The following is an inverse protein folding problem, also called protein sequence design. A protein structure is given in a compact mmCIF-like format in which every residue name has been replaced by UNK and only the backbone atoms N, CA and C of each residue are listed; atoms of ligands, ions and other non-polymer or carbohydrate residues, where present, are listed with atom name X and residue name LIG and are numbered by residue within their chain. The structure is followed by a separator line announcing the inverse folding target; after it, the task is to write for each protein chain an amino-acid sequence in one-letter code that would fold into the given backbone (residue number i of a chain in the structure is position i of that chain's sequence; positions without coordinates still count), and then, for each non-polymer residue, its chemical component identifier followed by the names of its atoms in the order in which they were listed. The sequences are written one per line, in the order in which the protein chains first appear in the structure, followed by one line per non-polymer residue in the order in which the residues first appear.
data_IF_798661616733
#
_entry.id   IF_798661616733
#
_cell.length_a   1.000
_cell.length_b   1.000
_cell.length_c   1.000
_cell.angle_alpha   90.00
_cell.angle_beta   90.00
_cell.angle_gamma   90.00
#
_symmetry.space_group_name_H-M   'P 1'
#
loop_
_entity.id
_entity.type
_entity.pdbx_description
1 polymer ?
#
# COMPACT_ATOMS: atom_id res chain seq x y z
N UNK A 1 -21.74 25.63 -31.98
CA UNK A 1 -20.39 25.75 -30.74
C UNK A 1 -20.61 24.65 -29.70
N UNK A 2 -19.88 24.27 -29.42
CA UNK A 2 -19.97 22.93 -28.36
C UNK A 2 -19.92 23.92 -27.33
N UNK A 3 -20.66 23.72 -26.22
CA UNK A 3 -20.73 23.78 -24.73
C UNK A 3 -20.81 23.38 -23.76
N UNK A 4 -19.80 23.14 -23.45
CA UNK A 4 -20.04 21.62 -21.88
C UNK A 4 -20.31 22.68 -20.95
N UNK A 5 -21.08 22.35 -20.17
CA UNK A 5 -21.31 22.92 -18.41
C UNK A 5 -19.96 22.27 -17.88
N UNK A 6 -19.47 23.26 -17.13
CA UNK A 6 -18.40 22.69 -15.96
C UNK A 6 -18.24 21.66 -15.79
N UNK A 7 -19.62 21.72 -14.89
CA UNK A 7 -19.82 19.80 -14.64
C UNK A 7 -19.26 18.84 -14.93
N UNK A 8 -19.21 18.83 -16.25
CA UNK A 8 -19.04 17.68 -16.98
C UNK A 8 -17.67 17.68 -17.03
N UNK A 9 -17.01 19.25 -17.42
CA UNK A 9 -15.42 18.89 -17.27
C UNK A 9 -14.88 18.67 -15.85
N UNK A 10 -15.54 19.03 -15.26
CA UNK A 10 -15.33 18.96 -13.65
C UNK A 10 -15.28 17.37 -13.53
N UNK A 11 -16.16 16.65 -13.83
CA UNK A 11 -16.34 15.26 -13.95
C UNK A 11 -15.26 14.40 -14.46
N UNK A 12 -15.07 14.91 -15.57
CA UNK A 12 -14.03 14.51 -16.92
C UNK A 12 -12.59 14.59 -15.75
N UNK A 13 -12.23 15.78 -15.41
CA UNK A 13 -10.80 15.88 -14.75
C UNK A 13 -10.98 15.50 -13.87
N UNK A 14 -11.70 15.13 -13.13
CA UNK A 14 -11.94 13.85 -11.69
C UNK A 14 -11.30 12.74 -11.86
N UNK A 15 -12.17 12.29 -13.15
CA UNK A 15 -12.23 10.75 -13.70
C UNK A 15 -10.67 10.31 -14.32
N UNK A 16 -9.78 11.18 -14.67
CA UNK A 16 -8.60 11.64 -15.24
C UNK A 16 -7.49 11.32 -13.94
N UNK A 17 -8.21 12.12 -13.07
CA UNK A 17 -7.26 11.99 -12.28
C UNK A 17 -7.13 11.33 -11.16
N UNK A 18 -8.36 10.82 -11.16
CA UNK A 18 -8.86 9.37 -10.41
C UNK A 18 -7.96 8.13 -10.88
N UNK A 19 -8.36 7.66 -11.86
CA UNK A 19 -7.27 7.09 -12.52
C UNK A 19 -5.89 7.33 -12.66
N UNK A 20 -5.33 8.21 -12.87
CA UNK A 20 -4.05 8.37 -12.44
C UNK A 20 -3.52 8.19 -10.98
N UNK A 21 -4.15 8.31 -10.12
CA UNK A 21 -4.14 8.31 -8.86
C UNK A 21 -4.48 6.47 -8.52
N UNK A 22 -5.25 5.89 -9.81
CA UNK A 22 -5.23 4.34 -9.33
C UNK A 22 -3.91 3.54 -9.62
N UNK A 23 -3.39 4.23 -11.01
CA UNK A 23 -2.32 3.46 -10.91
C UNK A 23 -0.90 3.85 -10.40
N UNK A 24 -0.99 4.88 -9.77
CA UNK A 24 0.09 5.65 -8.94
C UNK A 24 -0.25 4.18 -7.74
N UNK A 25 -0.97 4.05 -7.08
CA UNK A 25 -1.36 3.36 -5.99
C UNK A 25 -1.15 1.91 -6.51
N UNK A 26 -1.51 1.47 -7.58
CA UNK A 26 -0.75 -0.08 -7.97
C UNK A 26 0.72 -0.49 -7.35
N UNK A 27 1.10 0.65 -8.44
CA UNK A 27 2.54 1.10 -8.07
C UNK A 27 2.94 0.90 -6.72
N UNK A 28 2.25 1.69 -5.94
CA UNK A 28 2.74 1.19 -4.60
C UNK A 28 2.49 -0.12 -4.46
N UNK A 29 1.29 -0.82 -4.52
CA UNK A 29 0.80 -1.95 -3.56
C UNK A 29 1.96 -3.07 -4.23
N UNK A 30 2.65 -2.91 -5.50
CA UNK A 30 3.55 -3.84 -6.12
C UNK A 30 4.59 -3.82 -5.55
N UNK A 31 4.95 -2.37 -4.96
CA UNK A 31 6.55 -2.12 -4.37
C UNK A 31 6.31 -3.19 -2.78
N UNK A 32 4.96 -2.94 -1.71
CA UNK A 32 4.57 -3.47 -0.92
C UNK A 32 4.34 -4.65 -0.82
N UNK A 33 4.05 -5.44 -1.79
CA UNK A 33 4.34 -6.56 -2.29
C UNK A 33 5.54 -7.17 -2.26
N UNK A 34 6.41 -6.64 -2.88
CA UNK A 34 7.62 -6.89 -3.71
C UNK A 34 8.34 -6.93 -1.50
N UNK A 35 7.96 -6.10 -1.03
CA UNK A 35 9.08 -5.87 0.11
C UNK A 35 8.08 -7.35 1.24
N UNK A 36 6.79 -7.78 1.23
CA UNK A 36 6.32 -8.71 1.93
C UNK A 36 7.56 -9.98 1.45
N UNK A 37 6.95 -10.06 -0.26
CA UNK A 37 8.18 -11.35 -0.56
C UNK A 37 9.22 -11.43 -0.17
N UNK A 38 9.75 -10.42 -0.39
CA UNK A 38 11.62 -10.50 0.52
C UNK A 38 11.53 -10.61 1.89
N UNK A 39 10.47 -10.42 2.51
CA UNK A 39 10.50 -10.62 4.06
C UNK A 39 11.68 -9.66 4.38
N UNK A 40 12.67 -11.27 5.30
CA UNK A 40 13.90 -10.90 6.22
C UNK A 40 14.97 -10.64 5.03
N UNK A 41 14.82 -10.99 4.20
CA UNK A 41 16.10 -10.96 2.95
C UNK A 41 16.64 -9.23 3.20
N UNK A 42 17.93 -9.70 3.38
CA UNK A 42 18.98 -8.71 3.66
C UNK A 42 18.16 -7.09 4.08
N UNK A 43 17.43 -7.40 5.31
CA UNK A 43 16.87 -6.49 6.30
C UNK A 43 15.34 -7.02 6.89
N UNK A 44 14.58 -5.56 7.46
CA UNK A 44 13.68 -5.88 7.93
C UNK A 44 12.53 -5.27 6.60
N UNK A 45 12.19 -6.06 5.49
CA UNK A 45 11.60 -5.96 4.68
C UNK A 45 9.58 -5.55 5.00
N UNK A 46 9.65 -6.56 6.09
CA UNK A 46 7.96 -6.30 6.39
C UNK A 46 7.93 -4.84 7.20
N UNK A 47 8.97 -4.53 7.35
CA UNK A 47 8.55 -2.99 8.54
C UNK A 47 8.28 -2.29 7.30
N UNK A 48 9.68 -2.16 5.94
CA UNK A 48 9.00 -1.58 4.59
C UNK A 48 7.47 -1.71 4.29
N UNK A 49 7.23 -3.19 4.03
CA UNK A 49 5.66 -3.27 3.58
C UNK A 49 4.97 -2.41 4.38
N UNK A 50 4.99 -2.21 5.58
CA UNK A 50 3.62 -1.81 6.14
C UNK A 50 3.80 -0.42 5.63
N UNK A 51 5.24 0.32 6.27
CA UNK A 51 5.27 1.82 5.69
C UNK A 51 4.62 1.72 4.60
N UNK A 52 5.11 1.27 3.39
CA UNK A 52 4.37 1.98 2.10
C UNK A 52 3.10 1.69 2.15
N UNK A 53 2.57 0.45 2.36
CA UNK A 53 0.89 0.37 2.74
C UNK A 53 0.55 1.93 3.44
N UNK A 54 0.63 1.95 4.39
CA UNK A 54 0.10 3.37 5.52
C UNK A 54 0.33 4.55 4.38
N UNK A 55 1.58 4.78 4.17
CA UNK A 55 1.91 6.04 3.38
C UNK A 55 0.53 5.64 1.72
N UNK A 56 0.28 4.41 1.35
CA UNK A 56 -0.43 4.67 0.38
C UNK A 56 -1.54 4.54 1.03
N UNK A 57 -2.26 4.28 1.56
CA UNK A 57 -3.33 4.47 2.80
C UNK A 57 -3.75 5.67 2.48
N UNK A 58 -2.73 6.35 3.14
CA UNK A 58 -2.54 7.96 3.32
C UNK A 58 -3.03 9.19 2.06
N UNK A 59 -2.11 8.72 1.00
CA UNK A 59 -2.00 9.40 -0.39
C UNK A 59 -3.16 8.79 -1.13
N UNK A 60 -3.63 7.70 -1.03
CA UNK A 60 -4.76 7.44 -2.35
C UNK A 60 -6.20 6.62 -1.20
N UNK A 61 -6.73 7.68 -0.38
CA UNK A 61 -7.70 7.11 0.66
C UNK A 61 -8.87 6.12 0.05
N UNK A 62 -9.08 6.13 -1.14
CA UNK A 62 -10.30 6.09 -1.99
C UNK A 62 -9.83 4.80 -3.12
N UNK A 63 -8.76 4.37 -3.26
CA UNK A 63 -8.40 3.90 -4.40
C UNK A 63 -8.98 2.09 -3.82
N UNK A 64 -8.98 1.22 -4.89
CA UNK A 64 -9.70 0.06 -4.97
C UNK A 64 -8.93 -0.83 -4.27
N UNK A 65 -7.57 -0.73 -4.25
CA UNK A 65 -6.75 -1.07 -3.73
C UNK A 65 -6.69 -1.19 -2.09
N UNK A 66 -7.38 -0.07 -1.66
CA UNK A 66 -7.05 -0.17 -0.14
C UNK A 66 -7.08 -1.46 0.68
N UNK A 67 -8.25 -2.35 0.40
CA UNK A 67 -8.20 -3.32 1.01
C UNK A 67 -7.12 -4.17 0.89
N UNK A 68 -6.19 -4.39 -0.31
CA UNK A 68 -4.98 -5.11 -0.54
C UNK A 68 -3.80 -4.48 0.47
N UNK A 69 -3.95 -2.86 0.08
CA UNK A 69 -2.75 -2.56 1.18
C UNK A 69 -3.27 -3.05 2.66
N UNK A 70 -4.57 -3.03 3.16
CA UNK A 70 -4.62 -3.27 4.71
C UNK A 70 -4.45 -4.82 4.85
N UNK A 71 -4.39 -5.35 3.92
CA UNK A 71 -4.37 -7.23 4.16
C UNK A 71 -2.35 -7.03 3.82
N UNK A 72 -2.16 -6.54 3.06
CA UNK A 72 -0.58 -6.46 3.30
C UNK A 72 0.24 -5.90 4.95
N UNK A 73 -0.68 -4.96 5.01
CA UNK A 73 -0.17 -4.36 6.29
C UNK A 73 -0.34 -5.42 7.78
N UNK A 74 -1.65 -5.74 8.02
CA UNK A 74 -1.71 -7.06 9.10
C UNK A 74 -0.73 -8.01 8.56
N UNK A 75 -1.22 -8.52 7.34
CA UNK A 75 0.18 -10.01 7.24
C UNK A 75 1.52 -9.25 7.74
N UNK A 76 2.25 -7.99 7.08
CA UNK A 76 3.68 -7.56 7.60
C UNK A 76 3.68 -7.72 8.86
N UNK A 77 2.49 -7.53 9.92
CA UNK A 77 2.90 -6.80 11.42
C UNK A 77 2.39 -8.26 12.24
N UNK A 78 1.89 -8.99 11.57
CA UNK A 78 1.53 -10.79 12.16
C UNK A 78 3.37 -11.18 11.85
N UNK A 79 3.73 -11.15 10.66
CA UNK A 79 5.28 -11.60 10.41
C UNK A 79 6.37 -10.84 11.31
N UNK A 80 6.00 -9.64 11.42
CA UNK A 80 7.05 -8.79 12.57
C UNK A 80 7.09 -9.57 13.99
N UNK A 81 5.85 -10.02 14.24
CA UNK A 81 5.37 -10.14 15.47
C UNK A 81 5.63 -11.59 15.75
N UNK A 82 5.91 -12.58 14.67
CA UNK A 82 5.84 -13.94 14.55
C UNK A 82 7.55 -13.62 14.70
N UNK A 83 8.43 -13.38 14.12
CA UNK A 83 9.52 -13.45 14.04
C UNK A 83 10.16 -12.75 15.37
N UNK A 84 9.60 -11.65 15.89
CA UNK A 84 9.74 -11.34 17.19
C UNK A 84 9.70 -12.39 18.44
N UNK A 85 9.13 -13.01 18.34
CA UNK A 85 8.86 -14.11 19.24
C UNK A 85 9.44 -15.22 18.96
N UNK A 86 10.09 -15.77 17.86
CA UNK A 86 10.94 -16.90 17.72
C UNK A 86 12.48 -15.83 17.92
N UNK A 87 12.40 -14.92 17.70
CA UNK A 87 14.31 -13.94 18.30
C UNK A 87 14.32 -14.29 19.77
N UNK A 88 12.87 -14.34 20.54
CA UNK A 88 12.95 -14.26 22.40
C UNK A 88 12.87 -16.00 22.61
N UNK A 89 12.61 -16.34 21.87
CA UNK A 89 12.85 -17.83 22.16
C UNK A 89 13.80 -18.67 22.14
N UNK A 90 14.90 -18.42 20.87
CA UNK A 90 16.19 -18.71 20.42
C UNK A 90 17.15 -18.12 21.04
N UNK A 91 17.02 -17.01 22.12
CA UNK A 91 17.69 -16.26 22.58
C UNK A 91 16.86 -16.08 24.00
N UNK A 92 17.17 -17.35 24.86
CA UNK A 92 16.40 -17.13 26.49
C UNK A 92 17.91 -16.30 27.48
N UNK A 93 17.54 -15.34 27.33
CA UNK A 93 18.51 -15.00 28.31
C UNK A 93 18.09 -14.72 29.85
#
# INVERSE_FOLDING_TARGET
MEYYPQSERAKQAQEILFQLQEKLAYKELLAAELYYNLGTYMGNNYRSCVITADNALRDYPYTKYREDFIFLKIKSKYELASVKIESTRLNPS
#
